data_IF_754136641584
#
_entry.id   IF_754136641584
#
_cell.length_a   1.000
_cell.length_b   1.000
_cell.length_c   1.000
_cell.angle_alpha   90.00
_cell.angle_beta   90.00
_cell.angle_gamma   90.00
#
_symmetry.space_group_name_H-M   'P 1'
#
loop_
_entity.id
_entity.type
_entity.pdbx_description
1 polymer ?
#
# COMPACT_ATOMS: atom_id res chain seq x y z
N UNK A 1 -18.90 -2.89 0.47
CA UNK A 1 -19.53 -2.11 -0.54
C UNK A 1 -18.64 -1.29 -1.25
N UNK A 2 -18.10 -0.80 -0.17
CA UNK A 2 -16.42 0.30 -1.08
C UNK A 2 -15.85 -0.34 -1.49
N UNK A 3 -15.07 -1.67 -1.48
CA UNK A 3 -14.36 -1.98 -1.92
C UNK A 3 -14.86 -2.97 -3.33
N UNK A 4 -16.27 -3.39 -3.19
CA UNK A 4 -16.36 -3.40 -4.72
C UNK A 4 -16.81 -2.34 -5.84
N UNK A 5 -16.82 -1.17 -5.21
CA UNK A 5 -17.15 -0.38 -5.80
C UNK A 5 -16.07 0.37 -6.47
N UNK A 6 -14.75 -0.14 -5.81
CA UNK A 6 -13.70 0.77 -6.06
C UNK A 6 -12.81 -0.33 -7.28
N UNK A 7 -13.35 -1.73 -7.07
CA UNK A 7 -12.93 -2.67 -8.13
C UNK A 7 -13.72 -2.66 -9.64
N UNK A 8 -15.01 -2.19 -9.50
CA UNK A 8 -15.80 -1.83 -10.38
C UNK A 8 -14.82 -0.70 -11.18
N UNK A 9 -14.43 0.17 -10.94
CA UNK A 9 -13.69 1.38 -11.68
C UNK A 9 -12.18 1.22 -11.69
N UNK A 10 -11.80 -0.40 -11.58
CA UNK A 10 -10.74 -0.78 -11.89
C UNK A 10 -9.34 -0.57 -10.93
N UNK A 11 -9.89 -0.20 -9.75
CA UNK A 11 -8.90 -0.12 -8.57
C UNK A 11 -8.69 -1.47 -8.54
N UNK A 12 -6.98 -2.05 -8.11
CA UNK A 12 -6.04 -3.26 -8.21
C UNK A 12 -6.00 -3.22 -6.51
N UNK A 13 -5.57 -2.36 -5.97
CA UNK A 13 -5.13 -2.04 -4.34
C UNK A 13 -6.13 -1.09 -3.75
N UNK A 14 -5.92 -1.43 -2.72
CA UNK A 14 -6.54 -0.12 -1.33
C UNK A 14 -5.40 -0.49 -0.22
N UNK A 15 -5.79 0.77 -0.13
CA UNK A 15 -5.40 1.54 1.54
C UNK A 15 -6.00 2.46 2.35
N UNK A 16 -5.80 3.08 3.15
CA UNK A 16 -5.79 3.84 4.17
C UNK A 16 -5.34 4.96 4.60
N UNK A 17 -4.04 4.81 4.64
CA UNK A 17 -2.92 5.51 5.19
C UNK A 17 -2.83 6.79 3.96
N UNK A 18 -2.54 6.83 2.81
CA UNK A 18 -2.16 7.07 2.56
C UNK A 18 -2.37 8.50 1.71
N UNK A 19 -3.76 9.39 2.73
CA UNK A 19 -4.00 10.55 2.55
C UNK A 19 -3.78 11.32 4.33
N UNK A 20 -3.52 11.92 4.54
CA UNK A 20 -3.46 13.06 3.76
C UNK A 20 -2.45 13.34 3.17
N UNK A 21 -1.07 12.74 3.09
CA UNK A 21 0.12 13.18 2.75
C UNK A 21 0.18 13.40 1.31
N UNK A 22 -0.51 12.63 0.10
CA UNK A 22 -0.37 12.97 -0.85
C UNK A 22 -1.18 13.88 -1.20
N UNK A 23 -2.08 14.65 -0.61
CA UNK A 23 -3.04 15.58 -0.71
C UNK A 23 -2.24 16.94 -0.45
N UNK A 24 -1.87 16.82 0.56
CA UNK A 24 -0.98 18.07 0.79
C UNK A 24 0.95 18.12 0.22
N UNK A 25 1.08 17.01 -0.36
CA UNK A 25 1.97 17.05 -1.43
C UNK A 25 1.81 17.27 -2.72
N UNK A 26 0.31 17.60 -3.15
CA UNK A 26 0.37 17.92 -4.41
C UNK A 26 -0.10 19.51 -4.14
N UNK A 27 -0.83 19.85 -2.95
CA UNK A 27 -0.89 21.64 -3.00
C UNK A 27 0.33 22.18 -2.77
N UNK A 28 1.54 21.54 -2.31
CA UNK A 28 2.49 21.95 -2.18
C UNK A 28 3.50 21.95 -3.38
N UNK A 29 3.10 21.75 -4.43
CA UNK A 29 3.74 21.31 -5.70
C UNK A 29 4.56 20.04 -6.02
N UNK A 30 5.05 19.20 -4.94
CA UNK A 30 5.80 18.58 -4.70
C UNK A 30 5.49 17.14 -5.34
N UNK A 31 7.10 16.29 -6.15
CA UNK A 31 6.34 15.28 -6.41
C UNK A 31 6.31 13.75 -5.44
N UNK A 32 5.09 13.14 -5.51
CA UNK A 32 5.08 12.46 -4.39
C UNK A 32 4.86 10.83 -5.15
N UNK A 33 5.44 9.85 -4.53
CA UNK A 33 5.00 8.71 -5.13
C UNK A 33 5.16 7.55 -3.65
N UNK A 34 4.54 6.51 -3.73
CA UNK A 34 4.40 5.71 -2.76
C UNK A 34 4.71 4.34 -3.07
N UNK A 35 5.28 3.22 -2.30
CA UNK A 35 5.49 1.94 -2.15
C UNK A 35 4.62 1.25 -1.75
N UNK A 36 3.42 0.50 -2.23
CA UNK A 36 2.82 -0.40 -1.43
C UNK A 36 3.07 -1.70 -1.10
N UNK A 37 2.75 -1.98 -0.24
CA UNK A 37 2.87 -3.30 0.13
C UNK A 37 1.77 -3.97 0.58
N UNK A 38 1.22 -5.03 -0.49
CA UNK A 38 -0.14 -5.99 -0.15
C UNK A 38 0.41 -6.96 0.54
N UNK A 39 -0.51 -6.89 1.92
CA UNK A 39 -0.30 -7.76 2.75
C UNK A 39 -1.58 -9.04 2.85
N UNK A 40 -2.32 -8.56 2.45
CA UNK A 40 -3.20 -9.24 2.48
C UNK A 40 -4.82 -9.46 1.19
N UNK A 41 -5.68 -10.12 1.30
CA UNK A 41 -6.61 -9.50 0.21
C UNK A 41 -7.55 -8.41 0.94
N UNK A 42 -8.40 -7.92 -0.03
CA UNK A 42 -9.00 -6.83 0.60
C UNK A 42 -10.26 -7.55 0.96
N UNK A 43 -11.18 -7.04 2.18
CA UNK A 43 -12.24 -7.59 3.08
C UNK A 43 -13.35 -7.57 1.58
N UNK A 44 -14.05 -8.79 2.29
CA UNK A 44 -15.09 -9.37 1.02
C UNK A 44 -14.50 -10.68 -0.12
N UNK A 45 -12.85 -10.09 -0.59
CA UNK A 45 -12.47 -10.74 -1.86
C UNK A 45 -11.79 -12.37 -1.89
N UNK A 46 -11.83 -12.37 -0.25
CA UNK A 46 -11.00 -13.64 -0.24
C UNK A 46 -11.85 -14.42 1.28
N UNK A 47 -12.69 -15.90 1.12
CA UNK A 47 -13.17 -16.17 1.92
C UNK A 47 -12.61 -16.56 3.36
N UNK A 48 -11.09 -16.19 3.56
CA UNK A 48 -9.86 -16.57 4.21
C UNK A 48 -10.13 -15.27 5.88
N UNK A 49 -10.38 -15.27 6.72
CA UNK A 49 -10.10 -14.65 7.92
C UNK A 49 -8.88 -13.84 7.50
N UNK A 50 -8.64 -12.87 7.97
CA UNK A 50 -7.27 -11.85 7.83
C UNK A 50 -6.87 -11.57 9.27
N UNK A 51 -5.49 -12.38 10.00
CA UNK A 51 -5.17 -12.16 11.49
C UNK A 51 -4.12 -11.37 11.03
N UNK A 52 -3.57 -10.49 12.49
CA UNK A 52 -2.69 -9.58 12.54
C UNK A 52 -1.43 -10.58 12.37
N UNK A 53 -1.25 -11.55 12.82
CA UNK A 53 -0.59 -12.55 12.16
C UNK A 53 0.14 -12.83 10.96
N UNK A 54 -0.84 -13.05 10.14
CA UNK A 54 -0.64 -12.74 8.30
C UNK A 54 -0.05 -11.44 8.13
N UNK A 55 -0.40 -10.34 8.37
CA UNK A 55 -0.16 -9.55 8.23
C UNK A 55 1.37 -9.40 8.45
N UNK A 56 1.79 -9.94 9.90
CA UNK A 56 2.86 -9.41 10.56
C UNK A 56 3.78 -10.35 9.77
N UNK A 57 3.53 -11.46 9.55
CA UNK A 57 4.45 -12.35 8.69
C UNK A 57 4.65 -12.15 7.30
N UNK A 58 4.04 -11.36 6.45
CA UNK A 58 4.27 -10.54 4.93
C UNK A 58 4.99 -9.26 5.60
N UNK A 59 5.00 -8.29 6.42
CA UNK A 59 5.77 -7.16 7.04
C UNK A 59 7.64 -7.84 7.38
N UNK A 60 7.48 -9.09 8.23
CA UNK A 60 8.46 -9.39 8.33
C UNK A 60 9.40 -10.13 7.16
N UNK A 61 8.85 -10.68 6.26
CA UNK A 61 9.25 -10.66 5.20
C UNK A 61 9.63 -10.42 4.14
N UNK A 62 9.26 -9.30 3.75
CA UNK A 62 9.33 -8.12 2.81
C UNK A 62 9.79 -6.61 3.31
N UNK A 63 10.33 -6.47 4.68
CA UNK A 63 10.64 -5.34 5.15
C UNK A 63 12.05 -5.02 4.27
N UNK A 64 12.81 -5.76 4.43
CA UNK A 64 14.12 -5.88 3.80
C UNK A 64 13.92 -5.42 2.14
N UNK A 65 13.28 -6.05 1.75
CA UNK A 65 12.90 -5.57 -0.05
C UNK A 65 12.36 -4.03 0.04
N UNK A 66 11.57 -3.78 0.74
CA UNK A 66 11.02 -2.26 0.98
C UNK A 66 12.54 -1.22 1.45
N UNK A 67 13.16 -1.76 1.72
CA UNK A 67 14.50 -0.81 2.49
C UNK A 67 15.45 -0.48 1.46
N UNK A 68 15.48 -2.18 0.63
CA UNK A 68 16.37 -1.94 -0.17
C UNK A 68 15.92 -1.47 -1.07
N UNK A 69 14.59 -0.97 -1.77
CA UNK A 69 14.20 -0.17 -2.72
C UNK A 69 14.43 1.18 -2.32
N UNK A 70 14.48 1.46 -1.51
CA UNK A 70 14.03 2.96 -0.45
C UNK A 70 15.66 3.33 -0.73
N UNK A 71 16.69 2.52 -0.42
CA UNK A 71 17.89 2.65 -0.58
C UNK A 71 18.36 3.01 -1.97
N UNK A 72 18.13 2.05 -3.03
CA UNK A 72 18.36 2.36 -4.83
C UNK A 72 17.54 3.90 -4.97
N UNK A 73 16.45 4.12 -4.76
CA UNK A 73 15.98 4.84 -5.19
C UNK A 73 16.34 6.45 -4.55
N UNK A 74 16.59 6.49 -3.70
CA UNK A 74 17.79 7.46 -2.96
C UNK A 74 18.95 7.56 -3.62
N UNK A 75 19.64 7.05 -3.63
CA UNK A 75 20.84 7.14 -4.99
C UNK A 75 20.83 7.64 -5.80
N UNK A 76 19.70 7.31 -6.35
CA UNK A 76 19.81 7.60 -8.00
C UNK A 76 18.81 8.91 -8.15
N UNK A 77 18.62 9.63 -7.20
CA UNK A 77 17.35 11.01 -6.87
C UNK A 77 18.45 12.15 -7.46
#
# INVERSE_FOLDING_TARGET
TEIRMAASVGATVVGMTGCPEVTLACEAGLRYAAIALSVNPAAGVSDQKITMEDISAVLKTSSQKIIDIFDRAITRI
#
